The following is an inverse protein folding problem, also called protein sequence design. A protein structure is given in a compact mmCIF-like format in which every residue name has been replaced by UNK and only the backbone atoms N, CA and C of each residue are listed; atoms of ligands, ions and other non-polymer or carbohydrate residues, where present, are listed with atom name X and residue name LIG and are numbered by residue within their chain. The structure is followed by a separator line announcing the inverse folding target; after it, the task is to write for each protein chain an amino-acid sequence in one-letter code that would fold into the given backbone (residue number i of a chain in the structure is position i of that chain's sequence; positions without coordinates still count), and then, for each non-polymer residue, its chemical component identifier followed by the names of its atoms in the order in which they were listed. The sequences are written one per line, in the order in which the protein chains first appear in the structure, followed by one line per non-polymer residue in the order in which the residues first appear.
data_IF_244344831005
#
_entry.id   IF_244344831005
#
_cell.length_a   1.000
_cell.length_b   1.000
_cell.length_c   1.000
_cell.angle_alpha   90.00
_cell.angle_beta   90.00
_cell.angle_gamma   90.00
#
_symmetry.space_group_name_H-M   'P 1'
#
loop_
_entity.id
_entity.type
_entity.pdbx_description
1 polymer ?
#
# COMPACT_ATOMS: atom_id res chain seq x y z
N UNK A 1 0.52 -15.72 -25.08
CA UNK A 1 -0.46 -14.85 -23.64
C UNK A 1 0.20 -14.93 -22.50
N UNK A 2 0.07 -13.68 -21.92
CA UNK A 2 0.32 -13.73 -21.04
C UNK A 2 -0.86 -14.36 -19.40
N UNK A 3 -0.55 -14.90 -18.41
CA UNK A 3 -1.78 -15.99 -17.35
C UNK A 3 -2.49 -14.83 -17.53
N UNK A 4 -4.03 -14.91 -17.20
CA UNK A 4 -4.88 -14.16 -16.83
C UNK A 4 -5.70 -14.73 -15.93
N UNK A 5 -6.05 -13.59 -14.43
CA UNK A 5 -6.56 -13.72 -13.36
C UNK A 5 -8.14 -13.09 -13.08
N UNK A 6 -9.21 -13.71 -13.60
CA UNK A 6 -10.19 -12.59 -13.94
C UNK A 6 -11.27 -13.47 -12.43
N UNK A 7 -11.50 -12.04 -12.21
CA UNK A 7 -12.10 -12.39 -10.34
C UNK A 7 -13.10 -11.46 -10.51
N UNK A 8 -14.01 -12.14 -9.82
CA UNK A 8 -15.42 -11.46 -9.03
C UNK A 8 -15.88 -10.93 -7.70
N UNK A 9 -16.77 -10.35 -6.78
CA UNK A 9 -16.52 -10.56 -5.92
C UNK A 9 -17.09 -11.65 -5.01
N UNK A 10 -17.61 -12.55 -5.53
CA UNK A 10 -17.89 -13.98 -5.16
C UNK A 10 -16.13 -14.51 -4.49
N UNK A 11 -14.82 -14.16 -4.90
CA UNK A 11 -13.97 -14.57 -4.73
C UNK A 11 -13.28 -13.96 -3.61
N UNK A 12 -13.87 -12.87 -2.75
CA UNK A 12 -13.34 -12.11 -2.00
C UNK A 12 -13.64 -13.23 -0.81
N UNK A 13 -12.70 -12.73 -0.15
CA UNK A 13 -12.28 -13.68 1.37
C UNK A 13 -12.84 -12.52 2.33
N UNK A 14 -13.77 -12.96 2.55
CA UNK A 14 -14.43 -12.32 3.96
C UNK A 14 -13.67 -12.69 5.60
N UNK A 15 -13.87 -14.36 5.60
CA UNK A 15 -13.38 -14.59 6.96
C UNK A 15 -11.98 -15.09 7.34
N UNK A 16 -11.12 -13.54 7.56
CA UNK A 16 -9.73 -13.65 7.62
C UNK A 16 -9.38 -13.65 8.48
N UNK A 17 -8.16 -14.60 9.91
CA UNK A 17 -8.29 -14.37 11.37
C UNK A 17 -6.79 -14.08 11.48
N UNK A 18 -6.35 -13.42 12.07
CA UNK A 18 -4.89 -13.20 12.72
C UNK A 18 -4.06 -14.30 12.87
N UNK A 19 -4.54 -15.26 13.48
CA UNK A 19 -3.67 -16.68 13.88
C UNK A 19 -3.44 -17.18 12.51
N UNK A 20 -2.00 -17.73 12.88
CA UNK A 20 -1.64 -18.46 12.22
C UNK A 20 -2.03 -20.52 11.87
N UNK A 21 -2.16 -20.74 12.39
CA UNK A 21 -2.65 -21.93 13.24
C UNK A 21 -3.92 -22.51 12.38
N UNK A 22 -4.82 -21.75 11.62
CA UNK A 22 -6.20 -21.61 11.09
C UNK A 22 -6.29 -20.94 10.32
N UNK A 23 -5.10 -20.80 9.23
CA UNK A 23 -5.02 -19.68 8.33
C UNK A 23 -5.74 -20.95 7.21
N UNK A 24 -6.96 -20.51 6.12
CA UNK A 24 -6.70 -21.14 5.18
C UNK A 24 -6.16 -21.68 4.12
N UNK A 25 -6.40 -22.05 3.24
CA UNK A 25 -5.13 -22.75 1.79
C UNK A 25 -5.17 -21.36 1.21
N UNK A 26 -4.07 -21.07 0.50
CA UNK A 26 -3.42 -19.58 -0.12
C UNK A 26 -5.13 -19.80 -1.17
N UNK A 27 -5.42 -18.26 -1.12
CA UNK A 27 -6.06 -18.08 -2.11
C UNK A 27 -5.90 -18.37 -4.03
N UNK A 28 -6.24 -18.02 -4.54
CA UNK A 28 -6.45 -18.02 -6.29
C UNK A 28 -5.08 -16.71 -6.29
N UNK A 29 -5.70 -16.00 -6.02
CA UNK A 29 -4.29 -14.42 -5.81
C UNK A 29 -3.22 -15.24 -5.39
N UNK A 30 -2.84 -15.33 -4.00
CA UNK A 30 -2.43 -15.73 -3.36
C UNK A 30 -1.10 -16.96 -4.37
N UNK A 31 -1.98 -17.95 -4.91
CA UNK A 31 -0.81 -19.26 -5.30
C UNK A 31 -0.40 -17.92 -6.22
N UNK A 32 -1.12 -17.67 -7.13
CA UNK A 32 -0.34 -17.00 -8.41
C UNK A 32 0.63 -15.78 -8.28
N UNK A 33 0.29 -15.08 -7.05
CA UNK A 33 1.60 -14.64 -6.28
C UNK A 33 2.83 -14.83 -5.88
N UNK A 34 2.63 -16.21 -5.35
CA UNK A 34 4.08 -16.65 -4.45
C UNK A 34 4.87 -17.72 -5.34
N UNK A 35 3.63 -18.63 -6.38
CA UNK A 35 4.24 -19.45 -7.25
C UNK A 35 4.99 -18.46 -9.02
N UNK A 36 4.39 -17.43 -9.08
CA UNK A 36 5.25 -16.55 -9.43
C UNK A 36 5.69 -15.39 -9.43
N UNK A 37 6.02 -15.44 -8.10
CA UNK A 37 7.46 -14.51 -7.62
C UNK A 37 8.42 -15.79 -7.38
N UNK A 38 8.50 -16.99 -6.91
CA UNK A 38 9.38 -18.19 -6.58
C UNK A 38 9.61 -18.47 -7.45
N UNK A 39 9.01 -18.77 -8.72
CA UNK A 39 9.95 -19.27 -10.22
C UNK A 39 10.59 -17.91 -10.79
N UNK A 40 10.47 -16.82 -10.38
CA UNK A 40 11.10 -15.78 -11.37
C UNK A 40 12.44 -15.45 -9.99
N UNK A 41 12.53 -16.09 -8.93
CA UNK A 41 13.44 -15.78 -7.59
C UNK A 41 14.41 -17.20 -8.37
N UNK A 42 14.16 -17.93 -8.48
CA UNK A 42 14.66 -19.14 -9.27
C UNK A 42 15.75 -18.83 -10.49
N UNK A 43 14.49 -18.16 -11.38
CA UNK A 43 15.22 -17.53 -12.76
C UNK A 43 16.14 -16.68 -12.92
N UNK A 44 17.09 -16.30 -11.58
CA UNK A 44 17.30 -14.54 -11.50
C UNK A 44 16.85 -13.83 -11.52
N UNK A 45 15.82 -13.40 -11.76
CA UNK A 45 15.15 -12.29 -12.84
C UNK A 45 15.29 -10.80 -11.47
N UNK A 46 15.82 -11.17 -9.99
CA UNK A 46 15.75 -10.18 -9.36
C UNK A 46 17.20 -9.39 -8.94
N UNK A 47 17.36 -8.61 -8.64
CA UNK A 47 19.00 -7.51 -8.82
C UNK A 47 19.52 -8.05 -7.69
N UNK A 48 19.05 -9.15 -6.78
CA UNK A 48 19.33 -9.93 -5.69
C UNK A 48 18.19 -10.77 -5.31
N UNK A 49 19.32 -12.18 -4.75
CA UNK A 49 18.82 -12.98 -4.06
C UNK A 49 17.85 -12.71 -2.51
N UNK A 50 16.65 -12.92 -2.59
CA UNK A 50 15.94 -12.43 -0.96
C UNK A 50 15.88 -13.94 -0.32
N UNK A 51 16.76 -14.05 0.55
CA UNK A 51 16.93 -15.04 1.55
C UNK A 51 16.02 -14.55 2.91
N UNK A 52 16.25 -15.50 4.45
CA UNK A 52 15.47 -15.43 5.10
C UNK A 52 16.40 -14.01 5.18
N UNK A 53 15.11 -13.02 6.20
CA UNK A 53 14.92 -11.75 6.59
C UNK A 53 15.54 -11.38 8.23
N UNK A 54 16.55 -11.14 8.73
CA UNK A 54 17.20 -10.81 10.09
C UNK A 54 15.81 -10.30 10.68
N UNK A 55 14.77 -10.53 11.16
CA UNK A 55 13.53 -9.84 11.54
C UNK A 55 13.69 -9.45 13.09
N UNK A 56 12.97 -8.66 13.57
CA UNK A 56 13.16 -8.67 15.30
C UNK A 56 11.94 -7.30 15.45
N UNK A 57 11.15 -7.75 16.68
CA UNK A 57 10.26 -6.54 16.94
C UNK A 57 10.63 -5.37 17.87
N UNK A 58 10.32 -4.30 18.00
CA UNK A 58 11.19 -3.02 18.60
C UNK A 58 10.52 -3.61 19.54
N UNK A 59 11.17 -3.17 20.87
CA UNK A 59 10.50 -3.56 22.16
C UNK A 59 9.96 -1.38 22.77
N UNK A 60 8.58 -1.93 22.61
CA UNK A 60 7.82 -0.83 22.89
C UNK A 60 6.22 -0.76 22.34
N UNK A 61 5.45 0.46 22.53
CA UNK A 61 4.29 0.09 22.85
C UNK A 61 3.55 0.27 21.34
N UNK A 62 4.68 0.10 19.94
CA UNK A 62 4.46 0.19 18.83
C UNK A 62 4.20 -0.83 18.15
N UNK A 63 5.89 -1.68 18.75
CA UNK A 63 5.68 -3.02 18.00
C UNK A 63 6.73 -2.96 16.44
N UNK A 64 7.23 -2.14 16.09
CA UNK A 64 7.80 -1.90 14.83
C UNK A 64 8.43 -3.08 14.64
N UNK A 65 7.93 -3.30 13.58
CA UNK A 65 8.84 -4.89 12.99
C UNK A 65 10.03 -4.80 12.09
N UNK A 66 11.04 -4.47 12.83
CA UNK A 66 12.44 -4.18 11.78
C UNK A 66 13.32 -5.47 11.08
N UNK A 67 13.58 -5.56 10.20
CA UNK A 67 13.85 -6.53 8.86
C UNK A 67 15.37 -5.64 8.51
N UNK A 68 16.24 -6.38 8.38
CA UNK A 68 17.72 -6.17 7.84
C UNK A 68 17.96 -6.77 6.29
N UNK A 69 17.37 -6.07 5.51
CA UNK A 69 17.87 -6.17 4.20
C UNK A 69 19.14 -5.12 3.26
N UNK A 70 20.23 -5.48 3.51
CA UNK A 70 21.40 -4.76 3.56
C UNK A 70 21.55 -4.99 1.42
N UNK A 71 21.15 -5.73 1.29
CA UNK A 71 21.29 -5.93 -0.62
C UNK A 71 19.87 -4.85 -1.28
N UNK A 72 19.09 -4.58 -0.45
CA UNK A 72 17.93 -3.44 -1.01
C UNK A 72 18.64 -2.21 -0.79
N UNK A 73 19.82 -2.09 0.12
CA UNK A 73 19.94 -0.63 0.11
C UNK A 73 21.22 0.22 -1.12
N UNK A 74 22.09 -1.60 -1.53
CA UNK A 74 22.84 -1.22 -2.29
C UNK A 74 22.58 -0.92 -3.81
N UNK A 75 21.61 -2.71 -3.98
CA UNK A 75 20.96 -2.72 -5.31
C UNK A 75 19.86 -1.98 -5.55
N UNK A 76 19.09 -0.99 -4.79
CA UNK A 76 18.34 -0.02 -5.30
C UNK A 76 18.64 0.53 -6.69
N UNK A 77 17.49 0.81 -7.73
CA UNK A 77 17.66 1.51 -8.52
C UNK A 77 17.34 3.28 -7.87
N UNK A 78 18.70 4.00 -8.65
CA UNK A 78 18.53 5.23 -8.39
C UNK A 78 17.19 6.17 -8.75
N UNK A 79 15.96 6.83 -7.70
CA UNK A 79 15.15 7.04 -7.89
C UNK A 79 15.25 8.17 -9.12
N UNK A 80 14.18 8.36 -10.01
CA UNK A 80 13.79 9.56 -10.96
C UNK A 80 13.89 11.08 -10.11
N UNK A 81 14.36 11.79 -11.06
CA UNK A 81 14.25 13.36 -10.61
C UNK A 81 12.81 13.61 -10.45
N UNK A 82 11.81 14.52 -9.03
CA UNK A 82 10.62 14.37 -8.87
C UNK A 82 11.04 16.03 -8.49
N UNK A 83 10.31 16.49 -9.45
CA UNK A 83 10.19 18.23 -8.83
C UNK A 83 8.79 18.59 -8.56
N UNK A 84 7.87 17.84 -8.62
CA UNK A 84 6.46 18.25 -8.19
C UNK A 84 5.57 16.65 -8.35
N UNK A 85 4.46 17.10 -7.61
CA UNK A 85 3.94 15.50 -7.29
C UNK A 85 2.78 15.61 -8.35
N UNK A 86 2.32 16.92 -9.19
CA UNK A 86 2.03 16.55 -10.18
C UNK A 86 2.39 16.61 -11.92
N UNK A 87 3.90 16.08 -10.95
CA UNK A 87 4.75 15.82 -12.59
C UNK A 87 4.84 14.95 -13.82
N UNK A 88 4.58 15.65 -14.69
CA UNK A 88 3.72 14.87 -16.12
C UNK A 88 4.53 13.12 -16.20
N UNK A 89 3.80 12.01 -16.84
CA UNK A 89 4.53 11.13 -17.41
C UNK A 89 5.99 11.54 -18.54
N UNK A 90 6.71 10.90 -18.22
CA UNK A 90 7.92 11.52 -19.44
C UNK A 90 8.17 9.74 -19.97
N UNK A 91 7.62 9.69 -21.40
CA UNK A 91 8.09 8.23 -22.02
C UNK A 91 9.62 7.81 -22.37
N UNK A 92 10.62 9.19 -21.91
CA UNK A 92 11.96 9.01 -22.22
C UNK A 92 12.40 8.19 -21.42
N UNK A 93 11.94 8.33 -19.44
CA UNK A 93 12.73 8.00 -18.42
C UNK A 93 12.06 6.47 -18.53
N UNK A 94 12.89 5.72 -17.02
CA UNK A 94 12.53 4.31 -17.08
C UNK A 94 10.94 4.52 -16.81
N UNK A 95 9.77 3.27 -17.16
CA UNK A 95 8.83 3.29 -16.91
C UNK A 95 8.02 1.75 -17.16
N UNK A 96 7.40 1.44 -16.23
CA UNK A 96 6.84 -0.31 -16.47
C UNK A 96 6.59 -0.78 -18.47
N UNK A 97 6.39 -0.02 -18.76
CA UNK A 97 6.66 -0.57 -20.68
C UNK A 97 7.78 -1.01 -21.07
N UNK A 98 9.00 -0.70 -20.14
CA UNK A 98 10.43 -0.59 -20.44
C UNK A 98 10.75 -2.12 -20.03
N UNK A 99 9.96 -2.99 -19.23
CA UNK A 99 10.79 -4.06 -18.48
C UNK A 99 10.91 -5.21 -19.44
N UNK A 100 11.94 -6.06 -18.68
CA UNK A 100 11.63 -7.75 -19.07
C UNK A 100 10.42 -8.22 -19.20
N UNK A 101 9.67 -8.79 -20.21
CA UNK A 101 8.30 -8.97 -20.25
C UNK A 101 8.55 -10.45 -19.13
N UNK A 102 9.43 -11.05 -19.08
CA UNK A 102 9.53 -11.92 -18.09
C UNK A 102 9.23 -11.95 -16.45
N UNK A 103 9.30 -10.62 -16.35
CA UNK A 103 9.33 -9.89 -14.90
C UNK A 103 7.75 -9.90 -14.85
N UNK A 104 6.66 -10.16 -15.82
CA UNK A 104 5.50 -10.13 -15.59
C UNK A 104 5.00 -11.98 -14.94
N UNK A 105 3.93 -11.50 -14.03
CA UNK A 105 3.74 -12.94 -13.19
C UNK A 105 2.25 -13.28 -14.58
N UNK A 106 1.45 -12.01 -14.24
CA UNK A 106 -0.02 -12.20 -15.00
C UNK A 106 -0.82 -11.30 -14.78
N UNK A 107 -1.65 -11.07 -15.19
CA UNK A 107 -2.70 -10.14 -15.71
C UNK A 107 -4.15 -10.21 -14.98
N UNK A 108 -4.91 -8.85 -14.16
CA UNK A 108 -5.81 -8.99 -12.99
C UNK A 108 -6.96 -8.34 -13.57
N UNK A 109 -8.15 -8.57 -13.58
CA UNK A 109 -9.42 -8.21 -14.43
C UNK A 109 -10.51 -8.66 -13.46
N UNK A 110 -11.47 -7.74 -13.05
CA UNK A 110 -12.56 -7.56 -12.96
C UNK A 110 -13.44 -8.58 -13.80
N UNK A 111 -14.15 -8.81 -13.41
CA UNK A 111 -14.95 -9.84 -14.33
C UNK A 111 -16.71 -8.75 -14.12
N UNK A 112 -16.54 -7.73 -15.44
CA UNK A 112 -17.47 -7.11 -15.25
C UNK A 112 -19.37 -7.69 -15.22
N UNK A 113 -19.73 -8.84 -15.76
CA UNK A 113 -20.50 -9.46 -15.74
C UNK A 113 -21.19 -8.90 -17.14
N UNK A 114 -21.54 -9.76 -18.11
CA UNK A 114 -21.47 -9.35 -19.40
C UNK A 114 -23.17 -9.11 -19.32
N UNK A 115 -23.69 -8.35 -18.70
CA UNK A 115 -25.06 -7.63 -19.27
C UNK A 115 -24.47 -6.85 -20.33
N UNK A 116 -25.85 -6.78 -21.93
CA UNK A 116 -25.72 -6.09 -22.70
C UNK A 116 -26.47 -4.62 -23.03
N UNK A 117 -26.28 -4.13 -21.95
CA UNK A 117 -27.24 -2.90 -21.44
C UNK A 117 -26.33 -1.77 -20.98
N UNK A 118 -25.32 -1.62 -20.73
CA UNK A 118 -25.03 -0.36 -20.09
C UNK A 118 -24.10 0.70 -21.46
N UNK A 119 -24.62 1.94 -21.33
CA UNK A 119 -24.45 3.18 -22.33
C UNK A 119 -22.97 3.06 -22.24
N UNK A 120 -22.11 3.41 -23.33
CA UNK A 120 -20.80 3.12 -23.63
C UNK A 120 -20.21 4.34 -22.49
N UNK A 121 -21.23 5.45 -22.12
CA UNK A 121 -21.01 6.06 -21.16
C UNK A 121 -20.97 6.04 -19.72
N UNK A 122 -21.27 4.75 -19.20
CA UNK A 122 -21.50 4.30 -18.00
C UNK A 122 -20.80 2.83 -17.61
N UNK A 123 -19.80 2.20 -18.55
CA UNK A 123 -19.68 1.40 -18.58
C UNK A 123 -18.38 1.33 -17.20
N UNK A 124 -18.15 0.42 -15.98
CA UNK A 124 -17.05 0.38 -15.16
C UNK A 124 -16.02 0.07 -16.13
N UNK A 125 -15.29 0.95 -15.87
CA UNK A 125 -13.96 0.78 -16.83
C UNK A 125 -13.00 -0.15 -16.51
N UNK A 126 -13.36 -1.15 -16.80
CA UNK A 126 -12.38 -2.53 -16.80
C UNK A 126 -10.85 -2.31 -16.74
N UNK A 127 -10.26 -1.76 -15.69
CA UNK A 127 -9.16 -1.55 -15.01
C UNK A 127 -8.45 -2.88 -15.50
N UNK A 128 -7.35 -3.13 -16.23
CA UNK A 128 -6.46 -4.46 -16.62
C UNK A 128 -5.29 -4.02 -15.80
N UNK A 129 -5.27 -4.74 -14.85
CA UNK A 129 -3.91 -4.26 -13.96
C UNK A 129 -2.89 -5.41 -14.47
N UNK A 130 -1.58 -5.13 -14.88
CA UNK A 130 -0.59 -6.03 -15.36
C UNK A 130 0.43 -6.42 -13.29
N UNK A 131 0.25 -7.39 -12.93
CA UNK A 131 1.08 -7.78 -11.60
C UNK A 131 2.50 -8.60 -12.43
N UNK A 132 3.16 -7.83 -11.95
CA UNK A 132 4.87 -8.03 -12.09
C UNK A 132 5.83 -8.25 -11.12
N UNK A 133 6.91 -8.66 -10.99
CA UNK A 133 7.79 -8.87 -9.87
C UNK A 133 8.41 -7.57 -9.61
N UNK A 134 8.92 -6.74 -8.08
CA UNK A 134 9.56 -5.68 -7.93
C UNK A 134 10.97 -6.75 -8.04
N UNK A 135 11.63 -6.09 -9.08
CA UNK A 135 12.98 -6.94 -9.04
C UNK A 135 13.82 -6.15 -7.49
N UNK A 136 13.46 -5.16 -7.19
CA UNK A 136 14.27 -5.05 -5.88
C UNK A 136 13.29 -4.94 -4.32
N UNK A 137 13.40 -6.75 -4.32
CA UNK A 137 11.98 -7.16 -3.23
C UNK A 137 12.85 -6.66 -1.85
N UNK A 138 11.31 -5.91 -1.68
CA UNK A 138 11.60 -5.80 0.37
C UNK A 138 10.94 -7.28 0.93
N UNK A 139 10.97 -7.74 0.89
CA UNK A 139 9.71 -9.16 1.64
C UNK A 139 9.62 -10.09 0.36
N UNK A 140 9.14 -11.46 0.90
CA UNK A 140 8.57 -12.42 0.07
C UNK A 140 7.48 -11.84 -0.27
N UNK A 141 6.78 -12.12 -1.94
CA UNK A 141 5.88 -11.63 -2.70
C UNK A 141 5.58 -10.59 -3.19
N UNK A 142 6.69 -9.61 -2.73
CA UNK A 142 6.77 -8.19 -3.30
C UNK A 142 7.08 -7.94 -4.84
N UNK A 143 5.33 -7.56 -5.40
CA UNK A 143 4.98 -7.54 -6.53
C UNK A 143 4.58 -6.00 -6.85
N UNK A 144 4.32 -5.45 -8.16
CA UNK A 144 3.83 -4.31 -8.65
C UNK A 144 2.61 -4.54 -9.19
N UNK A 145 1.46 -4.06 -8.65
CA UNK A 145 0.55 -3.89 -9.37
C UNK A 145 0.39 -2.32 -10.63
N UNK A 146 0.26 -2.66 -11.50
CA UNK A 146 0.58 -1.65 -12.69
C UNK A 146 -0.69 -1.18 -13.65
N UNK A 147 -1.79 -0.92 -12.81
CA UNK A 147 -3.00 -0.28 -13.83
C UNK A 147 -3.02 0.56 -15.19
N UNK A 148 -3.56 -0.25 -16.13
CA UNK A 148 -3.78 0.23 -17.82
C UNK A 148 -2.14 0.67 -18.04
N UNK A 149 -1.07 -0.32 -18.05
CA UNK A 149 0.25 0.48 -18.23
C UNK A 149 0.55 1.48 -19.98
N UNK A 150 -0.03 0.82 -20.53
CA UNK A 150 -0.60 1.43 -21.90
C UNK A 150 -0.92 3.05 -21.95
N UNK A 151 -1.41 3.35 -20.86
CA UNK A 151 -2.35 4.73 -20.56
C UNK A 151 -1.22 6.01 -20.08
N UNK A 152 0.06 5.05 -19.96
CA UNK A 152 1.05 5.76 -19.45
C UNK A 152 0.85 7.07 -18.46
N UNK A 153 -0.04 6.28 -17.46
CA UNK A 153 -0.74 7.54 -16.36
C UNK A 153 0.48 7.82 -15.15
N UNK A 154 0.57 9.31 -15.25
CA UNK A 154 1.43 9.46 -14.00
C UNK A 154 1.26 8.71 -12.18
N UNK A 155 2.07 8.94 -11.49
CA UNK A 155 2.45 8.41 -10.46
C UNK A 155 1.21 9.37 -9.40
N UNK A 156 0.25 9.23 -9.24
CA UNK A 156 -1.51 9.84 -9.20
C UNK A 156 -2.05 8.35 -9.02
N UNK A 157 -3.04 8.59 -7.63
CA UNK A 157 -4.04 7.24 -7.54
C UNK A 157 -5.56 7.94 -9.22
N UNK A 158 -6.05 6.90 -9.19
CA UNK A 158 -6.94 6.93 -10.10
C UNK A 158 -8.30 6.26 -8.79
N UNK A 159 -9.24 6.68 -9.00
CA UNK A 159 -10.68 5.59 -8.58
C UNK A 159 -10.24 3.80 -8.90
N UNK A 160 -9.92 3.72 -9.97
CA UNK A 160 -9.59 2.02 -10.71
C UNK A 160 -8.57 1.66 -9.51
N UNK A 161 -7.55 2.34 -9.77
CA UNK A 161 -6.07 2.13 -8.85
C UNK A 161 -6.41 1.93 -7.61
N UNK A 162 -7.17 2.61 -6.83
CA UNK A 162 -7.59 2.39 -5.98
C UNK A 162 -8.25 1.61 -4.92
N UNK A 163 -9.25 1.27 -6.45
CA UNK A 163 -10.27 -0.21 -5.97
C UNK A 163 -9.35 -1.27 -6.18
N UNK A 164 -8.41 -1.44 -7.40
CA UNK A 164 -7.87 -2.54 -7.31
C UNK A 164 -6.84 -3.02 -6.34
N UNK A 165 -6.01 -1.84 -5.65
CA UNK A 165 -5.75 -2.23 -4.27
C UNK A 165 -6.18 -2.74 -3.48
N UNK A 166 -8.16 -2.57 -2.89
CA UNK A 166 -8.70 -3.17 -1.89
C UNK A 166 -8.96 -4.52 -2.20
N UNK A 167 -9.35 -4.44 -3.32
CA UNK A 167 -9.86 -5.63 -4.08
C UNK A 167 -8.45 -6.86 -3.67
N UNK A 168 -7.48 -6.57 -4.55
CA UNK A 168 -6.14 -7.37 -3.82
C UNK A 168 -6.05 -7.79 -2.44
N UNK A 169 -6.45 -6.91 -1.03
CA UNK A 169 -6.66 -7.22 0.01
C UNK A 169 -7.52 -8.17 0.45
N UNK A 170 -8.43 -8.01 -0.44
CA UNK A 170 -9.89 -9.07 -0.03
C UNK A 170 -9.97 -10.18 -1.22
N UNK A 171 -9.32 -10.08 -2.33
CA UNK A 171 -8.91 -11.83 -2.86
C UNK A 171 -8.03 -12.40 -2.21
N UNK A 172 -6.82 -11.68 -1.50
CA UNK A 172 -5.81 -12.52 -0.12
C UNK A 172 -6.44 -13.11 0.47
N UNK A 173 -6.29 -14.16 0.96
CA UNK A 173 -6.54 -15.50 1.95
C UNK A 173 -5.85 -15.17 3.17
N UNK A 174 -4.53 -14.19 2.62
CA UNK A 174 -3.01 -13.83 4.23
C UNK A 174 -3.68 -12.68 4.44
N UNK A 175 -4.26 -12.58 5.77
CA UNK A 175 -4.65 -11.49 6.63
C UNK A 175 -2.49 -10.54 6.51
N UNK A 176 -1.30 -10.71 5.93
CA UNK A 176 -0.25 -10.40 6.50
C UNK A 176 0.05 -9.65 4.46
N UNK A 177 -0.80 -10.15 3.36
CA UNK A 177 -0.76 -9.53 1.78
C UNK A 177 -1.20 -7.97 2.51
N UNK A 178 -0.67 -7.18 1.90
CA UNK A 178 -0.40 -5.73 2.30
C UNK A 178 -0.59 -4.81 0.85
N UNK A 179 -1.34 -4.01 0.49
CA UNK A 179 -1.26 -3.12 -0.84
C UNK A 179 -0.72 -1.86 -0.45
N UNK A 180 0.23 -0.75 -1.06
CA UNK A 180 0.38 0.39 -0.70
C UNK A 180 1.08 1.06 -2.06
N UNK A 181 1.06 2.53 -1.59
CA UNK A 181 1.17 3.80 -2.74
C UNK A 181 1.92 4.57 -2.05
N UNK A 182 2.91 5.34 -3.26
CA UNK A 182 3.95 6.01 -2.48
C UNK A 182 3.58 6.89 -3.59
N UNK A 183 3.39 8.16 -3.32
CA UNK A 183 3.48 9.37 -4.73
C UNK A 183 4.34 10.06 -4.41
N UNK A 184 4.33 10.75 -5.97
CA UNK A 184 5.42 11.62 -5.89
C UNK A 184 6.31 13.03 -4.57
N UNK A 185 7.17 13.09 -4.41
CA UNK A 185 7.46 13.14 -3.21
C UNK A 185 7.07 12.63 -1.80
N UNK A 186 6.61 11.15 -1.56
CA UNK A 186 6.50 10.67 -0.77
C UNK A 186 7.47 9.74 -0.98
N UNK A 187 8.83 9.77 -1.40
CA UNK A 187 9.48 8.14 -1.64
C UNK A 187 9.09 7.13 -3.29
N UNK A 188 8.07 7.63 -3.81
CA UNK A 188 7.66 7.18 -4.87
C UNK A 188 9.41 7.17 -5.89
N UNK A 189 9.83 5.82 -6.74
CA UNK A 189 10.58 6.44 -7.37
C UNK A 189 10.63 6.32 -8.69
N UNK A 190 9.37 6.07 -9.36
CA UNK A 190 9.37 6.00 -11.03
C UNK A 190 7.79 6.76 -11.00
N UNK A 191 8.15 7.65 -12.07
CA UNK A 191 6.81 8.14 -12.17
C UNK A 191 5.99 7.69 -13.30
N UNK A 192 5.23 5.99 -13.11
CA UNK A 192 3.93 5.59 -13.79
C UNK A 192 3.12 5.23 -12.99
N UNK A 193 2.03 5.29 -12.75
CA UNK A 193 1.21 4.61 -11.65
C UNK A 193 1.47 3.09 -11.38
N UNK A 194 1.48 2.88 -10.26
CA UNK A 194 1.83 1.52 -9.98
C UNK A 194 1.72 1.55 -8.34
N UNK A 195 0.87 0.46 -7.71
CA UNK A 195 0.78 -0.10 -6.36
C UNK A 195 1.58 -0.99 -6.38
N UNK A 196 2.40 -0.74 -4.58
CA UNK A 196 3.39 -2.17 -4.04
C UNK A 196 2.19 -3.13 -3.36
N UNK A 197 2.43 -4.62 -3.99
CA UNK A 197 1.68 -5.59 -2.93
C UNK A 197 2.95 -7.04 -2.01
N UNK A 198 2.53 -7.13 -1.29
CA UNK A 198 3.46 -7.91 -0.29
C UNK A 198 2.91 -8.84 0.65
N UNK A 199 3.79 -9.81 1.22
CA UNK A 199 3.54 -10.85 2.12
C UNK A 199 4.14 -9.79 3.52
N UNK A 200 3.66 -9.87 4.90
CA UNK A 200 4.42 -9.59 6.08
C UNK A 200 3.81 -10.54 6.96
N UNK A 201 4.61 -11.86 7.49
CA UNK A 201 4.05 -12.48 8.29
C UNK A 201 3.73 -12.43 9.95
N UNK A 202 3.82 -10.98 10.30
CA UNK A 202 3.66 -10.31 11.60
C UNK A 202 2.60 -9.14 11.56
N UNK A 203 2.20 -9.32 12.54
CA UNK A 203 1.26 -8.12 12.98
C UNK A 203 1.89 -6.68 13.38
N UNK A 204 0.60 -5.41 12.27
CA UNK A 204 1.58 -4.14 12.19
C UNK A 204 0.33 -3.37 13.30
N UNK A 205 0.43 -2.72 14.01
CA UNK A 205 -0.27 -2.19 15.14
C UNK A 205 -1.40 -1.07 13.91
N UNK A 206 -1.10 -0.85 13.10
CA UNK A 206 -1.72 -0.11 12.27
C UNK A 206 -3.27 -0.94 11.78
N UNK A 207 -2.78 -2.21 11.86
CA UNK A 207 -4.19 -3.10 11.77
C UNK A 207 -5.13 -3.50 12.77
N UNK A 208 -4.54 -2.25 14.17
CA UNK A 208 -5.61 -2.78 15.85
C UNK A 208 -5.90 -0.86 15.92
N UNK A 209 -5.11 -0.23 15.60
CA UNK A 209 -4.58 1.16 15.94
C UNK A 209 -5.93 1.84 16.06
N UNK A 210 -6.11 3.03 17.35
CA UNK A 210 -7.25 3.50 17.64
C UNK A 210 -7.61 4.28 16.80
N UNK A 211 -8.98 4.85 16.14
CA UNK A 211 -9.23 5.90 15.83
C UNK A 211 -10.43 6.72 16.30
N UNK A 212 -10.47 8.07 16.17
CA UNK A 212 -11.24 9.09 16.43
C UNK A 212 -12.14 9.17 14.79
N UNK A 213 -13.38 8.81 14.68
CA UNK A 213 -14.28 9.20 13.55
C UNK A 213 -14.23 10.46 13.67
N UNK A 214 -14.52 10.99 12.08
CA UNK A 214 -14.15 12.15 11.66
C UNK A 214 -16.08 12.54 10.60
N UNK A 215 -16.09 11.79 9.80
CA UNK A 215 -17.08 11.38 8.90
C UNK A 215 -17.51 9.92 8.90
N UNK A 216 -18.58 9.31 9.94
CA UNK A 216 -19.05 8.22 10.28
C UNK A 216 -19.63 7.76 8.51
N UNK A 217 -20.48 8.55 8.31
CA UNK A 217 -21.17 8.20 7.00
C UNK A 217 -20.47 7.45 5.88
N UNK A 218 -18.87 7.80 5.82
CA UNK A 218 -17.97 7.64 5.23
C UNK A 218 -16.95 6.61 5.32
N UNK A 219 -17.56 6.16 6.91
CA UNK A 219 -16.28 5.84 7.14
C UNK A 219 -15.12 6.37 7.03
N UNK A 220 -14.47 7.71 7.12
CA UNK A 220 -13.48 8.30 7.41
C UNK A 220 -12.92 8.21 8.68
N UNK A 221 -12.17 8.62 9.63
CA UNK A 221 -11.82 8.63 10.66
C UNK A 221 -10.33 8.96 10.81
N UNK A 222 -9.40 9.55 11.47
CA UNK A 222 -8.38 9.82 12.32
C UNK A 222 -7.99 8.79 12.82
N UNK A 223 -6.29 8.23 12.77
CA UNK A 223 -5.70 7.58 13.29
C UNK A 223 -5.14 8.43 14.91
N UNK A 224 -5.40 7.66 16.17
CA UNK A 224 -4.89 8.30 17.38
C UNK A 224 -3.64 8.25 17.72
N UNK A 225 -3.14 7.41 17.95
CA UNK A 225 -1.78 6.47 18.55
C UNK A 225 -0.97 5.78 17.16
N UNK A 226 -0.59 5.77 16.53
CA UNK A 226 0.19 5.40 15.60
C UNK A 226 0.55 5.94 14.37
N UNK A 227 1.72 6.67 13.44
CA UNK A 227 1.50 7.61 13.04
C UNK A 227 0.25 8.44 12.68
N UNK A 228 0.16 10.03 12.87
CA UNK A 228 -0.98 10.25 12.83
C UNK A 228 -0.92 10.60 11.08
N UNK A 229 -2.78 10.23 10.92
CA UNK A 229 -3.00 10.05 9.90
C UNK A 229 -4.63 10.25 9.58
N UNK A 230 -4.92 9.89 8.15
CA UNK A 230 -6.43 9.21 8.24
C UNK A 230 -6.29 7.91 8.00
N UNK A 231 -7.86 7.67 8.42
CA UNK A 231 -8.35 5.76 8.18
C UNK A 231 -9.47 5.99 7.46
N UNK A 232 -9.52 4.93 6.43
CA UNK A 232 -10.73 4.47 5.55
C UNK A 232 -10.69 2.96 6.36
N UNK A 233 -12.24 2.56 6.62
CA UNK A 233 -12.66 0.87 6.47
C UNK A 233 -13.53 0.58 5.71
N UNK A 234 -13.22 -0.28 5.06
CA UNK A 234 -14.17 -0.68 3.88
C UNK A 234 -14.28 -2.35 4.27
N UNK A 235 -15.88 -2.92 3.56
CA UNK A 235 -16.14 -4.62 3.50
C UNK A 235 -15.98 -4.56 2.22
N UNK A 236 -16.42 -5.83 1.77
CA UNK A 236 -16.76 -6.26 0.16
C UNK A 236 -17.89 -5.56 -0.14
N UNK A 237 -19.11 -5.11 0.31
CA UNK A 237 -20.08 -4.54 -0.12
C UNK A 237 -19.45 -2.80 -0.78
N UNK A 238 -18.93 -2.40 -0.20
CA UNK A 238 -18.39 -1.02 0.19
C UNK A 238 -17.19 -0.49 -0.59
N UNK A 239 -16.41 -0.81 -1.12
CA UNK A 239 -15.29 -0.95 -1.97
C UNK A 239 -15.44 0.17 -2.73
N UNK A 240 -16.40 0.52 -3.83
CA UNK A 240 -16.55 1.82 -4.99
C UNK A 240 -16.58 2.69 -3.92
N UNK A 241 -17.54 2.43 -3.35
CA UNK A 241 -17.82 4.00 -2.21
C UNK A 241 -16.25 4.25 -1.95
N UNK A 242 -15.99 3.53 -0.88
CA UNK A 242 -14.19 3.66 -0.22
C UNK A 242 -13.42 4.29 -1.05
N UNK A 243 -12.78 3.40 -2.69
CA UNK A 243 -11.93 4.12 -3.61
C UNK A 243 -12.71 5.44 -3.74
N UNK A 244 -14.30 5.60 -3.93
CA UNK A 244 -14.17 6.90 -4.52
C UNK A 244 -14.21 8.17 -3.51
N UNK A 245 -14.26 8.23 -1.71
CA UNK A 245 -13.76 8.54 -1.24
C UNK A 245 -12.71 8.92 -0.89
N UNK A 246 -11.23 7.53 -0.83
CA UNK A 246 -10.28 7.77 -1.34
C UNK A 246 -9.50 8.83 -2.69
N UNK A 247 -10.23 8.31 -3.70
CA UNK A 247 -9.98 9.05 -4.86
C UNK A 247 -10.15 10.44 -4.53
N UNK A 248 -11.25 11.48 -3.94
CA UNK A 248 -11.59 12.17 -3.21
C UNK A 248 -10.26 13.36 -2.56
N UNK A 249 -10.01 11.94 -1.49
CA UNK A 249 -8.85 12.69 -0.75
C UNK A 249 -7.34 12.75 -0.90
N UNK A 250 -7.52 12.04 -2.05
CA UNK A 250 -5.51 11.73 -2.76
C UNK A 250 -5.61 12.99 -3.74
N UNK A 251 -7.19 13.40 -4.51
CA UNK A 251 -7.10 14.48 -5.87
C UNK A 251 -6.97 16.05 -4.88
N UNK A 252 -7.37 15.96 -3.69
CA UNK A 252 -7.45 17.07 -2.93
C UNK A 252 -5.87 17.29 -2.36
N UNK A 253 -5.59 16.72 -2.06
CA UNK A 253 -3.74 16.34 -1.92
C UNK A 253 -2.96 17.15 -2.95
N UNK A 254 -3.14 16.43 -3.90
CA UNK A 254 -2.46 16.43 -5.46
C UNK A 254 -2.77 17.98 -5.58
N UNK A 255 -4.10 18.69 -5.36
CA UNK A 255 -4.45 19.78 -5.82
C UNK A 255 -3.59 20.85 -4.66
N UNK A 256 -3.86 20.50 -3.42
CA UNK A 256 -2.32 21.39 -2.56
C UNK A 256 -1.24 20.76 -2.68
N UNK A 257 -0.88 20.31 -3.79
CA UNK A 257 0.53 19.88 -3.78
C UNK A 257 0.92 19.19 -2.22
N UNK A 258 0.00 18.52 -1.59
CA UNK A 258 0.55 17.60 -0.29
C UNK A 258 1.34 16.06 -0.87
N UNK A 259 1.94 15.89 -0.43
CA UNK A 259 2.41 14.81 -0.66
C UNK A 259 2.22 13.44 0.69
N UNK A 260 1.90 12.32 -0.05
CA UNK A 260 1.16 11.08 0.55
C UNK A 260 1.67 9.91 0.24
N UNK A 261 1.21 9.12 1.38
CA UNK A 261 1.23 7.81 0.97
C UNK A 261 0.10 6.49 1.56
N UNK A 262 -0.23 5.78 1.18
CA UNK A 262 -1.26 4.94 1.10
C UNK A 262 -1.03 3.68 1.70
N UNK A 263 -1.49 2.98 2.63
CA UNK A 263 -1.02 1.28 3.06
C UNK A 263 -2.79 0.83 3.53
N UNK A 264 -2.91 -0.37 2.93
CA UNK A 264 -4.16 -1.21 2.66
C UNK A 264 -3.58 -2.77 3.18
N UNK A 265 -4.55 -2.57 4.65
CA UNK A 265 -3.88 -4.10 5.40
C UNK A 265 -5.22 -5.00 5.53
N UNK A 266 -5.34 -5.83 6.21
CA UNK A 266 -6.57 -6.88 6.51
C UNK A 266 -6.37 -6.02 8.05
N UNK A 267 -7.74 -5.86 8.43
CA UNK A 267 -7.64 -5.18 10.12
C UNK A 267 -8.66 -5.30 10.92
N UNK A 268 -8.98 -5.43 11.96
CA UNK A 268 -10.11 -5.53 12.90
C UNK A 268 -11.10 -3.73 12.40
N UNK A 269 -12.18 -3.74 12.52
CA UNK A 269 -13.21 -2.70 12.24
C UNK A 269 -12.42 -1.54 13.17
N UNK A 270 -12.72 -0.16 12.86
CA UNK A 270 -12.72 1.35 13.51
C UNK A 270 -13.24 0.90 14.89
N UNK A 271 -12.05 1.06 16.22
CA UNK A 271 -12.89 1.67 17.39
C UNK A 271 -12.13 2.77 17.86
N UNK A 272 -12.81 3.33 18.59
CA UNK A 272 -12.36 4.53 19.26
C UNK A 272 -11.69 3.77 21.05
N UNK A 273 -11.78 2.51 21.34
CA UNK A 273 -11.54 2.14 22.69
C UNK A 273 -10.99 0.87 22.02
N UNK A 274 -10.02 0.08 23.43
CA UNK A 274 -9.75 -1.10 23.41
C UNK A 274 -10.08 -2.11 23.15
N UNK A 275 -10.55 -3.16 21.85
CA UNK A 275 -11.37 -4.12 21.68
C UNK A 275 -11.00 -5.48 22.59
N UNK A 276 -12.25 -6.31 22.19
CA UNK A 276 -11.91 -7.51 23.23
C UNK A 276 -10.76 -8.33 22.11
N UNK A 277 -9.76 -9.45 22.97
CA UNK A 277 -9.24 -10.43 22.02
C UNK A 277 -10.02 -11.31 20.65
N UNK A 278 -11.16 -11.19 20.54
CA UNK A 278 -11.93 -11.83 20.02
C UNK A 278 -12.16 -11.10 18.66
N UNK A 279 -12.87 -9.51 19.41
CA UNK A 279 -12.73 -8.58 18.35
C UNK A 279 -11.26 -8.63 17.59
N UNK A 280 -10.28 -8.22 18.09
CA UNK A 280 -8.86 -7.78 17.91
C UNK A 280 -8.62 -9.11 16.56
N UNK A 281 -9.02 -9.73 16.88
CA UNK A 281 -8.53 -11.11 15.81
C UNK A 281 -9.38 -11.19 14.58
N UNK A 282 -10.58 -11.02 14.15
CA UNK A 282 -11.71 -10.62 13.23
C UNK A 282 -10.68 -9.98 11.75
N UNK A 283 -10.83 -10.45 11.01
CA UNK A 283 -9.79 -9.59 9.95
C UNK A 283 -10.62 -8.80 8.90
N UNK A 284 -12.17 -8.95 9.09
CA UNK A 284 -13.07 -8.73 8.17
C UNK A 284 -12.82 -7.96 6.60
N UNK A 285 -12.89 -6.74 7.03
CA UNK A 285 -12.63 -5.83 5.66
C UNK A 285 -10.94 -5.17 6.00
N UNK A 286 -11.15 -4.24 5.03
CA UNK A 286 -9.41 -3.39 4.61
C UNK A 286 -9.80 -2.60 5.77
N UNK A 287 -8.39 -1.96 6.23
CA UNK A 287 -8.17 -0.46 6.51
C UNK A 287 -7.16 0.28 5.71
N UNK A 288 -7.43 1.12 4.79
CA UNK A 288 -6.91 1.94 4.73
C UNK A 288 -6.32 3.09 4.57
N UNK A 289 -4.70 3.08 5.40
CA UNK A 289 -4.01 4.58 6.39
C UNK A 289 -3.64 5.62 4.94
N UNK A 290 -4.31 6.35 5.27
CA UNK A 290 -3.80 7.79 3.93
C UNK A 290 -2.40 8.45 5.25
N UNK A 291 -1.57 8.77 4.91
CA UNK A 291 -0.71 9.93 5.63
C UNK A 291 -0.17 11.32 4.32
N UNK A 292 -0.48 12.22 4.57
CA UNK A 292 0.20 13.41 4.46
C UNK A 292 1.10 13.69 4.92
N UNK A 293 2.14 14.51 4.50
CA UNK A 293 3.48 14.48 5.07
C UNK A 293 3.97 15.78 3.62
N UNK A 294 5.52 15.62 4.95
CA UNK A 294 6.37 16.94 4.07
C UNK A 294 6.94 16.04 2.99
N UNK A 295 6.71 17.01 1.78
CA UNK A 295 7.29 16.58 0.59
C UNK A 295 9.04 16.25 0.81
N UNK A 296 9.53 15.63 -0.07
CA UNK A 296 10.76 14.90 -0.18
C UNK A 296 11.11 15.01 -1.34
N UNK A 297 12.25 16.32 -2.05
CA UNK A 297 12.19 16.03 -3.35
C UNK A 297 13.65 15.92 -3.30
N UNK A 298 14.78 15.78 -4.32
CA UNK A 298 16.27 15.91 -4.32
C UNK A 298 16.59 14.60 -3.41
N UNK A 299 18.41 14.98 -3.64
CA UNK A 299 18.73 14.11 -2.73
C UNK A 299 18.10 13.31 -0.85
N UNK A 300 18.29 11.95 -0.97
CA UNK A 300 17.36 11.51 0.04
C UNK A 300 18.68 11.36 1.23
N UNK A 301 18.33 12.42 2.50
CA UNK A 301 19.16 12.28 3.78
C UNK A 301 19.59 11.19 3.84
N UNK A 302 20.62 10.49 4.45
CA UNK A 302 21.14 9.28 5.07
C UNK A 302 20.57 8.61 6.62
N UNK A 303 18.91 8.16 6.41
CA UNK A 303 18.40 7.35 7.14
C UNK A 303 18.31 6.08 7.24
N UNK A 304 18.45 5.43 8.16
CA UNK A 304 18.63 3.67 8.51
C UNK A 304 17.81 3.52 7.43
N UNK A 305 16.76 3.99 7.48
CA UNK A 305 15.60 3.58 6.39
C UNK A 305 15.04 4.63 5.59
N UNK A 306 14.12 4.35 4.71
CA UNK A 306 13.93 5.67 4.18
C UNK A 306 11.74 5.51 4.80
N UNK A 307 11.36 6.80 4.79
CA UNK A 307 10.37 6.79 5.58
C UNK A 307 9.05 6.70 4.63
N UNK A 308 9.00 5.52 3.61
CA UNK A 308 7.51 5.45 2.66
C UNK A 308 6.09 4.48 3.37
N UNK A 309 5.99 4.08 2.46
CA UNK A 309 4.46 3.23 2.90
C UNK A 309 4.55 2.52 4.07
N UNK A 310 5.48 1.21 4.07
CA UNK A 310 6.14 0.68 5.06
C UNK A 310 6.27 0.83 6.72
N UNK A 311 7.25 1.94 6.33
CA UNK A 311 7.96 2.46 7.89
C UNK A 311 6.93 3.63 8.54
N UNK A 312 5.87 4.10 7.78
CA UNK A 312 4.53 4.81 8.64
C UNK A 312 3.77 3.55 8.96
N UNK A 313 3.18 2.20 8.22
CA UNK A 313 2.41 1.40 8.93
C UNK A 313 3.35 0.21 9.72
N UNK A 314 4.52 0.75 10.56
CA UNK A 314 5.07 -0.31 11.05
C UNK A 314 6.37 -1.10 10.84
N UNK A 315 6.70 -1.74 9.22
CA UNK A 315 7.72 -2.43 8.82
C UNK A 315 8.63 -1.27 8.68
N UNK A 316 9.78 -1.71 8.76
CA UNK A 316 11.19 -1.20 8.90
C UNK A 316 12.58 -1.99 8.10
N UNK A 317 12.49 -1.73 6.83
CA UNK A 317 13.66 -2.22 6.33
C UNK A 317 14.65 -1.89 6.39
N UNK A 318 15.84 -1.76 7.14
CA UNK A 318 17.02 -1.53 8.00
C UNK A 318 17.78 -1.57 6.83
N UNK A 319 18.81 -1.23 6.30
CA UNK A 319 19.85 -0.87 5.22
C UNK A 319 20.97 -1.41 5.85
N UNK A 320 21.41 -1.20 6.90
CA UNK A 320 22.64 -1.67 7.62
C UNK A 320 22.56 -2.48 8.90
N UNK A 321 23.52 -3.10 9.10
CA UNK A 321 23.24 -4.06 10.54
C UNK A 321 23.43 -3.17 11.83
N UNK A 322 24.37 -2.23 11.74
CA UNK A 322 24.74 -1.39 13.10
C UNK A 322 23.15 -0.19 13.45
N UNK A 323 22.52 -0.10 12.38
CA UNK A 323 20.61 0.67 12.73
C UNK A 323 20.06 -0.48 13.20
N UNK A 324 19.82 -1.55 12.01
CA UNK A 324 19.22 -2.27 12.54
C UNK A 324 19.41 -3.09 13.72
N UNK A 325 20.55 -3.15 14.78
CA UNK A 325 20.68 -3.76 15.84
C UNK A 325 20.83 -3.05 17.17
N UNK A 326 21.18 -1.35 17.02
CA UNK A 326 21.01 -0.71 18.09
C UNK A 326 19.56 0.26 17.72
N UNK A 327 18.76 0.72 16.91
CA UNK A 327 18.07 1.64 16.80
C UNK A 327 16.42 0.98 18.09
N UNK A 328 15.95 2.36 18.69
CA UNK A 328 15.08 1.73 19.38
C UNK A 328 13.77 2.34 18.94
N UNK A 329 12.64 1.89 19.07
CA UNK A 329 11.17 2.62 19.27
C UNK A 329 11.28 3.77 19.09
N UNK A 330 12.30 4.53 20.17
CA UNK A 330 11.70 6.06 20.20
C UNK A 330 12.45 6.50 19.03
N UNK A 331 13.51 5.91 18.60
CA UNK A 331 14.46 6.79 17.49
C UNK A 331 13.43 6.47 16.07
N UNK A 332 13.09 5.47 16.04
CA UNK A 332 11.67 5.34 15.44
C UNK A 332 11.04 6.44 14.97
N UNK A 333 10.05 6.74 15.86
CA UNK A 333 9.25 7.48 16.41
C UNK A 333 9.70 9.33 15.87
N UNK A 334 10.69 9.30 16.00
CA UNK A 334 11.59 10.24 15.92
C UNK A 334 12.12 10.70 14.63
N UNK A 335 12.06 9.49 13.81
CA UNK A 335 12.34 9.38 12.32
C UNK A 335 11.39 9.95 11.79
N UNK A 336 10.69 8.91 12.20
CA UNK A 336 9.04 9.16 11.44
C UNK A 336 8.74 10.41 11.31
N UNK A 337 8.49 11.12 12.55
CA UNK A 337 7.87 12.23 13.18
C UNK A 337 8.91 13.26 12.22
N UNK A 338 9.91 13.74 11.32
CA UNK A 338 10.27 14.41 10.77
C UNK A 338 9.69 14.16 9.60
N UNK A 339 9.43 13.37 9.20
CA UNK A 339 8.08 13.23 7.62
C UNK A 339 6.77 13.71 7.82
N UNK A 340 5.86 13.30 8.74
CA UNK A 340 4.66 14.09 9.31
C UNK A 340 4.71 15.45 9.15
N UNK A 341 3.21 16.03 8.78
CA UNK A 341 2.88 17.13 8.97
C UNK A 341 3.22 17.73 10.52
N UNK A 342 3.56 18.77 10.45
CA UNK A 342 2.98 19.94 11.83
C UNK A 342 1.77 18.96 12.53
N UNK A 343 1.37 19.24 13.85
CA UNK A 343 0.67 19.09 14.61
C UNK A 343 -1.06 20.06 13.69
N UNK A 344 -0.52 21.19 14.15
CA UNK A 344 -1.54 22.59 13.97
C UNK A 344 -1.78 22.53 11.98
N UNK A 345 -0.77 22.23 10.82
CA UNK A 345 -0.68 22.14 9.68
C UNK A 345 -2.18 20.91 9.48
N UNK A 346 -1.50 19.40 10.24
CA UNK A 346 -2.16 18.20 10.06
C UNK A 346 -3.66 18.63 10.13
N UNK A 347 -3.87 19.41 11.78
CA UNK A 347 -5.20 20.14 11.87
C UNK A 347 -6.24 20.46 10.81
N UNK A 348 -5.50 21.92 10.46
CA UNK A 348 -5.90 22.87 9.45
C UNK A 348 -6.08 21.68 8.21
N UNK A 349 -5.30 20.91 8.16
CA UNK A 349 -5.53 19.79 7.01
C UNK A 349 -7.43 19.06 7.37
N UNK A 350 -7.17 18.63 8.38
CA UNK A 350 -8.52 17.90 8.59
C UNK A 350 -9.47 18.38 8.66
N UNK A 351 -9.48 19.78 8.95
CA UNK A 351 -10.70 20.24 8.97
C UNK A 351 -11.31 20.91 7.73
N UNK A 352 -9.95 21.20 6.77
CA UNK A 352 -10.67 21.26 5.40
C UNK A 352 -10.79 20.45 4.27
N UNK A 353 -10.45 19.14 4.89
CA UNK A 353 -11.05 17.88 4.09
C UNK A 353 -11.97 17.51 4.52
N UNK A 354 -12.77 17.55 5.74
CA UNK A 354 -13.73 17.05 6.55
C UNK A 354 -14.60 17.98 5.93
N UNK A 355 -14.54 19.09 5.78
CA UNK A 355 -15.32 20.19 4.64
C UNK A 355 -15.69 20.02 3.18
N UNK A 356 -14.65 19.15 2.53
CA UNK A 356 -14.58 19.05 1.07
C UNK A 356 -15.15 17.89 1.08
N UNK A 357 -14.41 17.00 1.76
CA UNK A 357 -15.60 15.70 1.60
C UNK A 357 -17.01 15.92 1.96
N UNK A 358 -17.81 16.73 2.58
CA UNK A 358 -19.03 17.20 3.11
C UNK A 358 -20.03 17.78 1.90
N UNK A 359 -18.83 18.14 1.21
CA UNK A 359 -19.26 18.96 0.35
C UNK A 359 -19.26 18.77 -1.04
N UNK A 360 -19.44 16.88 -1.27
CA UNK A 360 -18.96 16.19 -2.83
C UNK A 360 -19.40 14.93 -2.20
#
# INVERSE_FOLDING_TARGET
MLPQFVYSTEEFVTDVLQKRENRPPPSKLDSLIRDGWTDRMDRGLFRYLLGDLKTRVLPGSNGYVAQLNVQRGIERRKPQEILSIQQEFNPSQFNFNKINAEEIMFEMMKDAGGGRDVRDDQLPQTCRTVVLINVSPLEFGHCLLVPDPSLCLPQILTKAAVQVGIESVLLSSSPGFRVGFNSLGAFASVNHLHLHGYYLDHELKIESSLVKPLIPEKNFFRIQDFPVGFLLYTESEEVEMAARTICKVTDFFVGENIAHNLFLTRGCPPSGQMQTAKESCLRKGVRIAIWPRTSCFGAKEESAFNVALCELAGHLPFKNKKDFECTTEREVISIVQKYLLPDDEFHKLEEQLVKHLLTH
#
